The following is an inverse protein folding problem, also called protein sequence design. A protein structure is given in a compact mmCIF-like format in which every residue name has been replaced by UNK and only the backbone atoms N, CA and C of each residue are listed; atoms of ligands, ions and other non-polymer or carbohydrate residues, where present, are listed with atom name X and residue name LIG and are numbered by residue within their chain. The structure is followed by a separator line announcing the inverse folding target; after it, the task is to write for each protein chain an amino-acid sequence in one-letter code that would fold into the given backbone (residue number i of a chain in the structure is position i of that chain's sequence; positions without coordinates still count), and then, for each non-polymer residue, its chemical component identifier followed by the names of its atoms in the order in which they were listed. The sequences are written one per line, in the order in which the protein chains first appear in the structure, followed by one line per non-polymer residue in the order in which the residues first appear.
data_IF_084867307496
#
_entry.id   IF_084867307496
#
_cell.length_a   1.000
_cell.length_b   1.000
_cell.length_c   1.000
_cell.angle_alpha   90.00
_cell.angle_beta   90.00
_cell.angle_gamma   90.00
#
_symmetry.space_group_name_H-M   'P 1'
#
loop_
_entity.id
_entity.type
_entity.pdbx_description
1 polymer ?
#
# COMPACT_ATOMS: atom_id res chain seq x y z
N UNK A 1 75.96 42.10 -40.81
CA UNK A 1 77.05 42.10 -39.95
C UNK A 1 77.25 41.00 -38.68
N UNK A 2 78.49 40.35 -39.20
CA UNK A 2 79.90 40.37 -38.02
C UNK A 2 79.59 40.11 -37.19
N UNK A 3 80.46 38.96 -36.51
CA UNK A 3 81.54 38.74 -36.65
C UNK A 3 81.94 37.45 -35.24
N UNK A 4 82.12 36.53 -35.64
CA UNK A 4 83.03 35.87 -34.97
C UNK A 4 83.76 35.25 -33.74
N UNK A 5 83.67 33.77 -33.52
CA UNK A 5 85.25 33.85 -33.02
C UNK A 5 84.81 32.31 -31.58
N UNK A 6 84.96 31.62 -31.57
CA UNK A 6 86.58 30.57 -32.11
C UNK A 6 86.43 30.33 -30.62
N UNK A 7 87.27 28.57 -31.15
CA UNK A 7 88.57 28.02 -30.54
C UNK A 7 88.51 27.32 -29.11
N UNK A 8 87.74 26.13 -29.24
CA UNK A 8 88.45 25.02 -28.55
C UNK A 8 88.50 24.55 -27.01
N UNK A 9 88.53 22.81 -27.62
CA UNK A 9 89.19 21.58 -26.63
C UNK A 9 89.12 21.70 -25.35
N UNK A 10 88.73 20.35 -24.90
CA UNK A 10 89.83 19.28 -24.26
C UNK A 10 89.09 18.33 -23.61
N UNK A 11 88.65 17.37 -23.90
CA UNK A 11 88.57 16.30 -22.75
C UNK A 11 88.31 16.42 -21.32
N UNK A 12 86.96 15.20 -20.94
CA UNK A 12 87.78 14.53 -20.51
C UNK A 12 86.92 13.10 -20.20
N UNK A 13 87.04 11.94 -20.86
CA UNK A 13 86.52 10.57 -20.01
C UNK A 13 86.09 10.68 -18.81
N UNK A 14 85.28 10.18 -18.46
CA UNK A 14 84.49 10.30 -17.19
C UNK A 14 83.01 9.79 -16.82
N UNK A 15 82.45 9.82 -17.51
CA UNK A 15 80.98 9.93 -17.10
C UNK A 15 80.16 8.72 -17.71
N UNK A 16 80.22 7.62 -18.50
CA UNK A 16 79.93 6.74 -18.75
C UNK A 16 79.64 5.61 -18.38
N UNK A 17 80.09 5.28 -17.25
CA UNK A 17 80.47 3.84 -16.13
C UNK A 17 78.53 4.14 -15.17
N UNK A 18 78.34 5.19 -14.60
CA UNK A 18 77.46 5.81 -13.83
C UNK A 18 75.84 5.69 -13.97
N UNK A 19 75.92 5.80 -15.34
CA UNK A 19 74.19 5.98 -15.82
C UNK A 19 73.93 4.43 -15.85
N UNK A 20 74.28 3.70 -16.21
CA UNK A 20 74.28 1.67 -16.79
C UNK A 20 73.35 1.30 -15.21
N UNK A 21 74.02 1.83 -13.93
CA UNK A 21 73.80 0.82 -12.97
C UNK A 21 72.57 1.51 -12.21
N UNK A 22 72.20 2.92 -12.78
CA UNK A 22 70.98 2.91 -12.00
C UNK A 22 69.10 3.05 -12.69
N UNK A 23 69.68 2.73 -14.47
CA UNK A 23 68.55 2.43 -14.91
C UNK A 23 67.76 0.77 -14.34
N UNK A 24 68.88 -0.11 -14.55
CA UNK A 24 68.11 -1.37 -14.19
C UNK A 24 67.35 -1.79 -13.13
N UNK A 25 67.63 -0.74 -11.65
CA UNK A 25 67.34 -1.09 -10.69
C UNK A 25 66.11 -0.19 -10.08
N UNK A 26 66.02 1.07 -11.05
CA UNK A 26 64.38 2.15 -11.41
C UNK A 26 63.28 0.85 -12.36
N UNK A 27 63.69 0.19 -12.87
CA UNK A 27 62.96 -0.71 -13.81
C UNK A 27 62.59 -1.52 -12.84
N UNK A 28 63.14 -1.96 -11.85
CA UNK A 28 62.76 -3.39 -11.20
C UNK A 28 62.01 -3.10 -10.26
N UNK A 29 62.62 -1.84 -9.13
CA UNK A 29 61.38 -1.05 -8.44
C UNK A 29 60.26 -1.05 -8.92
N UNK A 30 59.76 -0.28 -10.51
CA UNK A 30 58.56 0.24 -11.11
C UNK A 30 58.23 -1.35 -11.46
N UNK A 31 58.48 -2.41 -12.01
CA UNK A 31 57.72 -4.06 -11.75
C UNK A 31 57.38 -4.27 -10.51
N UNK A 32 58.29 -4.08 -9.35
CA UNK A 32 57.73 -5.06 -7.94
C UNK A 32 56.94 -4.01 -7.68
N UNK A 33 56.81 -2.45 -7.64
CA UNK A 33 55.83 -1.41 -7.56
C UNK A 33 54.13 -1.78 -7.96
N UNK A 34 54.24 -2.01 -9.24
CA UNK A 34 53.40 -2.00 -10.52
C UNK A 34 52.64 -3.85 -9.81
N UNK A 35 53.25 -4.99 -9.43
CA UNK A 35 52.81 -6.37 -9.05
C UNK A 35 52.09 -5.73 -7.72
N UNK A 36 52.86 -5.03 -6.71
CA UNK A 36 52.00 -4.85 -5.50
C UNK A 36 51.27 -4.31 -5.53
N UNK A 37 50.32 -3.22 -6.18
CA UNK A 37 49.43 -2.88 -6.51
C UNK A 37 48.59 -3.47 -7.40
N UNK A 38 48.72 -4.12 -8.42
CA UNK A 38 47.73 -4.99 -8.90
C UNK A 38 47.53 -6.10 -7.92
N UNK A 39 48.43 -6.95 -6.82
CA UNK A 39 47.89 -7.73 -5.95
C UNK A 39 46.56 -7.05 -5.33
N UNK A 40 47.42 -5.89 -4.23
CA UNK A 40 46.51 -4.80 -3.55
C UNK A 40 45.17 -4.54 -3.91
N UNK A 41 44.99 -4.54 -5.42
CA UNK A 41 43.83 -4.20 -6.09
C UNK A 41 42.94 -5.37 -6.29
N UNK A 42 43.15 -6.71 -6.47
CA UNK A 42 42.90 -8.20 -6.72
C UNK A 42 42.26 -8.19 -5.23
N UNK A 43 42.91 -7.77 -4.36
CA UNK A 43 42.53 -8.40 -2.62
C UNK A 43 41.42 -7.34 -2.22
N UNK A 44 41.80 -6.16 -2.47
CA UNK A 44 40.59 -5.52 -2.30
C UNK A 44 38.84 -5.42 -3.14
N UNK A 45 39.03 -5.94 -4.56
CA UNK A 45 38.01 -6.35 -5.46
C UNK A 45 37.75 -7.52 -4.87
N UNK A 46 38.34 -8.78 -4.74
CA UNK A 46 37.65 -10.11 -4.03
C UNK A 46 37.39 -9.92 -2.93
N UNK A 47 37.72 -8.91 -1.86
CA UNK A 47 37.03 -8.63 -0.39
C UNK A 47 35.94 -8.07 -0.34
N UNK A 48 35.97 -7.32 -1.38
CA UNK A 48 34.42 -6.34 -2.01
C UNK A 48 33.49 -7.39 -2.49
N UNK A 49 33.94 -8.15 -3.65
CA UNK A 49 32.45 -9.62 -3.75
C UNK A 49 32.50 -10.40 -2.60
N UNK A 50 33.41 -10.89 -1.78
CA UNK A 50 33.06 -11.78 -0.90
C UNK A 50 31.94 -10.64 0.34
N UNK A 51 32.45 -9.69 0.70
CA UNK A 51 31.09 -8.58 1.67
C UNK A 51 30.25 -8.60 0.65
N UNK A 52 29.86 -8.23 -0.47
CA UNK A 52 28.45 -8.61 -1.19
C UNK A 52 27.93 -9.77 -1.42
N UNK A 53 28.69 -10.94 -1.38
CA UNK A 53 28.26 -12.39 -0.97
C UNK A 53 27.11 -12.77 0.05
N UNK A 54 28.21 -12.28 0.80
CA UNK A 54 27.99 -12.18 2.72
C UNK A 54 26.48 -11.63 3.06
N UNK A 55 26.82 -10.73 2.50
CA UNK A 55 25.24 -9.09 2.20
C UNK A 55 24.17 -10.12 1.64
N UNK A 56 24.58 -10.45 0.91
CA UNK A 56 23.25 -11.09 -0.30
C UNK A 56 22.97 -12.29 0.35
N UNK A 57 23.40 -12.96 0.85
CA UNK A 57 23.57 -14.52 1.69
C UNK A 57 22.82 -13.77 2.90
N UNK A 58 23.04 -13.01 3.46
CA UNK A 58 22.30 -12.41 4.75
C UNK A 58 21.02 -11.62 4.69
N UNK A 59 20.88 -11.02 3.42
CA UNK A 59 19.32 -10.60 3.14
C UNK A 59 18.62 -12.08 2.43
N UNK A 60 18.86 -12.84 1.66
CA UNK A 60 18.10 -14.32 1.76
C UNK A 60 17.96 -14.54 2.59
N UNK A 61 18.99 -15.02 3.93
CA UNK A 61 18.58 -15.57 4.76
C UNK A 61 17.61 -15.15 5.53
N UNK A 62 17.49 -13.93 5.77
CA UNK A 62 16.74 -12.87 6.32
C UNK A 62 14.77 -13.10 5.93
N UNK A 63 14.99 -12.92 4.43
CA UNK A 63 13.96 -13.18 3.64
C UNK A 63 13.16 -14.49 3.33
N UNK A 64 13.65 -15.09 3.57
CA UNK A 64 13.59 -16.73 4.28
C UNK A 64 12.88 -17.00 5.77
N UNK A 65 13.65 -16.51 6.10
CA UNK A 65 12.75 -16.53 7.87
C UNK A 65 11.68 -15.79 8.02
N UNK A 66 11.63 -14.69 7.77
CA UNK A 66 10.28 -13.49 7.15
C UNK A 66 9.02 -14.25 6.74
N UNK A 67 9.50 -14.87 5.64
CA UNK A 67 8.40 -15.92 4.75
C UNK A 67 7.45 -16.90 5.44
N UNK A 68 8.55 -17.58 6.32
CA UNK A 68 8.36 -18.87 7.37
C UNK A 68 7.08 -18.32 7.86
N UNK A 69 7.38 -16.95 8.33
CA UNK A 69 6.53 -16.29 9.65
C UNK A 69 4.72 -15.69 9.11
N UNK A 70 5.20 -15.73 7.83
CA UNK A 70 3.92 -15.42 7.24
C UNK A 70 2.79 -15.74 6.88
N UNK A 71 1.02 -15.56 6.71
CA UNK A 71 0.23 -16.37 6.79
C UNK A 71 0.06 -16.48 5.15
N UNK A 72 0.53 -17.70 4.90
CA UNK A 72 -0.13 -17.93 3.24
C UNK A 72 -1.39 -18.20 3.24
N UNK A 73 -2.35 -17.95 4.14
CA UNK A 73 -3.96 -18.31 4.26
C UNK A 73 -4.63 -17.27 4.44
N UNK A 74 -4.61 -15.55 4.52
CA UNK A 74 -5.01 -14.89 5.02
C UNK A 74 -6.62 -14.63 4.67
N UNK A 75 -7.54 -14.64 5.55
CA UNK A 75 -8.91 -14.25 6.04
C UNK A 75 -9.61 -13.15 6.26
N UNK A 76 -9.84 -12.65 5.02
CA UNK A 76 -10.07 -11.04 5.66
C UNK A 76 -11.76 -10.87 5.44
N UNK A 77 -12.65 -10.11 6.58
CA UNK A 77 -13.65 -9.63 6.98
C UNK A 77 -14.10 -8.57 5.89
N UNK A 78 -15.04 -8.85 5.44
CA UNK A 78 -15.95 -7.77 4.83
C UNK A 78 -17.14 -7.23 5.59
N UNK A 79 -17.29 -6.04 5.60
CA UNK A 79 -18.31 -5.51 6.45
C UNK A 79 -20.05 -5.48 5.71
N UNK A 80 -20.92 -6.18 5.93
CA UNK A 80 -22.53 -6.22 5.33
C UNK A 80 -22.91 -4.91 5.17
N UNK A 81 -23.33 -4.44 4.26
CA UNK A 81 -24.53 -3.46 4.25
C UNK A 81 -26.40 -3.81 4.04
N UNK A 82 -26.46 -3.02 4.36
CA UNK A 82 -28.00 -2.97 4.42
C UNK A 82 -28.28 -2.99 3.37
N UNK A 83 -29.73 -3.83 2.67
CA UNK A 83 -30.17 -4.01 0.61
C UNK A 83 -30.89 -2.94 0.84
N UNK A 84 -31.16 -2.02 1.61
CA UNK A 84 -32.10 -1.04 1.62
C UNK A 84 -31.27 0.07 0.96
N UNK A 85 -32.46 -0.31 0.00
CA UNK A 85 -31.88 1.32 -1.36
C UNK A 85 -31.00 0.74 -2.60
N UNK A 86 -30.90 -0.61 -2.63
CA UNK A 86 -29.79 -1.33 -3.71
C UNK A 86 -30.83 -1.10 -4.80
N UNK A 87 -32.22 -0.60 -4.72
CA UNK A 87 -32.32 -0.94 -6.23
C UNK A 87 -32.51 -2.34 -6.73
N UNK A 88 -32.68 -3.31 -5.84
CA UNK A 88 -32.90 -4.59 -6.74
C UNK A 88 -33.74 -5.38 -5.02
N UNK A 89 -34.90 -6.04 -5.83
CA UNK A 89 -35.75 -6.83 -5.03
C UNK A 89 -35.16 -7.78 -4.31
N UNK A 90 -35.18 -7.78 -3.04
CA UNK A 90 -34.45 -8.90 -2.16
C UNK A 90 -34.97 -9.27 -1.17
N UNK A 91 -35.40 -10.73 -0.74
CA UNK A 91 -36.19 -10.88 0.61
C UNK A 91 -34.70 -11.00 1.81
N UNK A 92 -33.59 -10.75 1.12
CA UNK A 92 -32.17 -10.70 2.22
C UNK A 92 -32.20 -9.35 2.37
N UNK A 93 -31.57 -9.08 3.79
CA UNK A 93 -31.91 -7.66 4.36
C UNK A 93 -30.29 -7.65 4.03
N UNK A 94 -29.53 -8.17 3.72
CA UNK A 94 -27.83 -7.60 3.58
C UNK A 94 -27.05 -8.01 2.50
N UNK A 95 -25.97 -7.08 2.07
CA UNK A 95 -25.34 -7.51 0.70
C UNK A 95 -23.63 -7.28 0.66
N UNK A 96 -23.02 -7.66 0.32
CA UNK A 96 -21.53 -7.49 -0.08
C UNK A 96 -21.34 -7.26 -1.69
N UNK A 97 -21.23 -5.53 -2.12
CA UNK A 97 -20.41 -6.34 -4.10
C UNK A 97 -19.69 -7.22 -3.84
N UNK A 98 -19.70 -7.87 -5.49
CA UNK A 98 -18.79 -9.15 -5.69
C UNK A 98 -17.36 -8.37 -5.81
N UNK A 99 -17.50 -7.11 -6.60
CA UNK A 99 -16.26 -6.15 -6.50
C UNK A 99 -15.11 -6.92 -5.39
N UNK A 100 -15.83 -6.20 -4.66
CA UNK A 100 -14.36 -6.22 -3.04
C UNK A 100 -14.09 -7.94 -2.77
N UNK A 101 -15.30 -8.69 -3.18
CA UNK A 101 -14.71 -9.63 -2.79
C UNK A 101 -13.77 -10.35 -4.04
N UNK A 102 -13.74 -10.11 -5.42
CA UNK A 102 -13.17 -10.18 -5.99
C UNK A 102 -11.32 -9.84 -5.65
N UNK A 103 -11.83 -8.09 -5.03
CA UNK A 103 -10.84 -7.42 -4.99
C UNK A 103 -9.63 -8.05 -4.04
N UNK A 104 -10.37 -8.57 -2.97
CA UNK A 104 -9.59 -9.29 -2.06
C UNK A 104 -8.78 -10.77 -2.74
N UNK A 105 -9.45 -11.36 -3.14
CA UNK A 105 -9.37 -12.42 -3.59
C UNK A 105 -7.87 -12.85 -5.02
N UNK A 106 -8.26 -11.72 -5.51
CA UNK A 106 -7.14 -11.32 -7.24
C UNK A 106 -5.94 -11.41 -6.16
N UNK A 107 -5.71 -11.11 -4.89
CA UNK A 107 -4.29 -11.06 -4.37
C UNK A 107 -4.11 -12.54 -3.43
N UNK A 108 -5.24 -13.09 -3.44
CA UNK A 108 -4.58 -14.61 -2.42
C UNK A 108 -5.49 -14.25 -1.28
N UNK A 109 -6.26 -13.83 -1.23
CA UNK A 109 -7.00 -13.34 0.25
C UNK A 109 -8.33 -14.82 -0.02
N UNK A 110 -8.78 -15.15 1.37
CA UNK A 110 -10.19 -15.65 1.32
C UNK A 110 -11.33 -14.80 2.00
N UNK A 111 -12.43 -14.56 1.88
CA UNK A 111 -13.21 -14.24 2.34
C UNK A 111 -14.43 -14.39 3.15
N UNK A 112 -14.66 -13.57 4.72
CA UNK A 112 -15.65 -13.65 5.23
C UNK A 112 -17.23 -12.85 5.27
N UNK A 113 -18.24 -12.83 4.93
CA UNK A 113 -18.64 -11.64 5.32
C UNK A 113 -19.18 -11.66 7.07
N UNK A 114 -19.18 -9.82 7.12
CA UNK A 114 -18.86 -9.76 8.45
C UNK A 114 -20.45 -9.34 8.43
N UNK A 115 -21.46 -9.89 9.50
CA UNK A 115 -22.86 -9.22 9.71
C UNK A 115 -22.70 -8.44 10.19
N UNK A 116 -23.56 -7.44 10.05
CA UNK A 116 -23.76 -5.73 10.75
C UNK A 116 -24.86 -5.81 12.18
N UNK A 117 -25.08 -6.92 12.82
CA UNK A 117 -26.14 -7.23 14.10
C UNK A 117 -25.52 -8.25 14.77
N UNK A 118 -23.83 -8.38 14.92
CA UNK A 118 -23.47 -9.20 15.68
C UNK A 118 -23.03 -8.54 17.09
N UNK A 119 -23.86 -9.50 17.85
CA UNK A 119 -23.12 -9.04 19.15
C UNK A 119 -21.66 -8.85 19.90
N UNK A 120 -22.14 -8.56 21.24
CA UNK A 120 -20.24 -7.89 21.22
C UNK A 120 -19.59 -9.25 21.33
N UNK A 121 -19.80 -10.41 22.00
CA UNK A 121 -19.13 -11.88 22.04
C UNK A 121 -18.97 -12.03 20.34
N UNK A 122 -19.52 -12.19 19.61
CA UNK A 122 -19.49 -12.92 18.40
C UNK A 122 -19.05 -11.73 17.59
N UNK A 123 -18.84 -10.65 17.76
CA UNK A 123 -17.88 -9.42 17.33
C UNK A 123 -16.18 -9.86 17.77
N UNK A 124 -16.19 -10.10 19.20
CA UNK A 124 -15.13 -10.64 19.39
C UNK A 124 -14.10 -11.91 18.99
N UNK A 125 -15.45 -12.95 18.53
CA UNK A 125 -15.04 -14.12 17.99
C UNK A 125 -14.47 -13.68 17.04
N UNK A 126 -15.42 -13.65 16.01
CA UNK A 126 -15.00 -13.10 14.61
C UNK A 126 -13.57 -12.35 14.07
N UNK A 127 -13.62 -11.28 15.45
CA UNK A 127 -12.11 -10.43 15.62
C UNK A 127 -10.98 -11.47 15.10
N UNK A 128 -11.07 -12.35 16.67
CA UNK A 128 -9.62 -13.25 16.40
C UNK A 128 -9.77 -14.39 15.50
N UNK A 129 -10.99 -14.41 14.55
CA UNK A 129 -10.67 -15.27 13.88
C UNK A 129 -10.14 -14.99 12.59
N UNK A 130 -10.25 -13.46 12.02
CA UNK A 130 -9.89 -13.14 10.96
C UNK A 130 -8.92 -12.59 11.13
N UNK A 131 -8.13 -11.79 9.63
CA UNK A 131 -6.70 -11.62 9.60
C UNK A 131 -6.75 -10.20 8.99
N UNK A 132 -7.63 -9.38 9.14
CA UNK A 132 -7.93 -7.63 8.59
C UNK A 132 -9.37 -7.68 8.23
N UNK A 133 -9.88 -6.59 8.14
CA UNK A 133 -10.86 -5.88 7.80
C UNK A 133 -11.40 -4.90 6.62
N UNK A 134 -11.95 -5.10 5.94
CA UNK A 134 -12.83 -4.51 4.88
C UNK A 134 -13.67 -3.59 5.16
N UNK A 135 -14.06 -2.40 5.24
CA UNK A 135 -15.20 -1.47 4.97
C UNK A 135 -15.50 -1.17 3.94
N UNK A 136 -16.43 -1.57 3.16
CA UNK A 136 -16.99 -1.38 2.09
C UNK A 136 -17.48 0.39 1.80
N UNK A 137 -17.21 0.81 0.71
CA UNK A 137 -18.60 1.78 0.11
C UNK A 137 -19.94 1.48 0.06
N UNK A 138 -21.00 2.64 0.56
CA UNK A 138 -22.34 2.55 0.67
C UNK A 138 -22.92 3.32 0.90
N UNK A 139 -23.97 3.07 1.25
CA UNK A 139 -24.73 4.22 1.41
C UNK A 139 -25.82 3.65 3.13
N UNK A 140 -24.96 3.91 4.04
CA UNK A 140 -25.80 3.83 5.43
C UNK A 140 -25.25 4.78 6.50
N UNK A 141 -26.04 4.91 7.50
CA UNK A 141 -25.65 6.21 8.54
C UNK A 141 -24.63 5.75 9.28
N UNK A 142 -23.72 6.80 9.59
CA UNK A 142 -22.12 6.97 9.99
C UNK A 142 -21.74 6.47 11.69
N UNK A 143 -23.21 6.65 12.12
CA UNK A 143 -23.13 6.28 13.71
C UNK A 143 -24.11 5.02 13.95
N UNK A 144 -25.33 4.93 13.73
CA UNK A 144 -26.59 4.54 13.99
C UNK A 144 -26.67 3.24 13.32
N UNK A 145 -26.05 3.25 11.92
CA UNK A 145 -26.48 1.33 11.92
C UNK A 145 -25.65 0.41 12.28
N UNK A 146 -25.86 -0.99 12.00
CA UNK A 146 -25.26 -1.93 12.79
C UNK A 146 -23.75 -1.90 11.90
N UNK A 147 -23.50 -1.31 10.59
CA UNK A 147 -22.19 -1.26 10.25
C UNK A 147 -21.30 -0.43 10.83
N UNK A 148 -21.81 0.63 10.98
CA UNK A 148 -21.23 1.33 12.24
C UNK A 148 -21.15 1.19 13.62
N UNK A 149 -22.04 0.63 14.29
CA UNK A 149 -22.31 -0.45 15.62
C UNK A 149 -21.16 -1.41 15.32
N UNK A 150 -21.44 -2.41 14.77
CA UNK A 150 -20.21 -3.98 14.87
C UNK A 150 -18.71 -2.70 14.32
N UNK A 151 -18.89 -2.47 13.38
CA UNK A 151 -17.62 -1.92 12.69
C UNK A 151 -16.56 -0.88 13.78
N UNK A 152 -17.40 -0.32 14.55
CA UNK A 152 -16.51 0.87 15.79
C UNK A 152 -16.17 -0.52 16.76
N UNK A 153 -16.90 -1.51 16.79
CA UNK A 153 -16.29 -2.56 18.14
C UNK A 153 -15.20 -3.15 17.47
N UNK A 154 -15.10 -3.38 16.07
CA UNK A 154 -14.17 -4.37 15.38
C UNK A 154 -12.78 -3.48 15.60
N UNK A 155 -12.74 -1.78 15.25
CA UNK A 155 -12.04 -1.08 15.30
C UNK A 155 -11.52 -0.46 17.05
N UNK A 156 -12.59 -0.87 17.79
CA UNK A 156 -11.70 -0.56 18.88
C UNK A 156 -10.65 -2.23 19.58
N UNK A 157 -11.73 -3.40 18.93
CA UNK A 157 -10.73 -4.23 19.42
C UNK A 157 -9.28 -4.52 18.99
N UNK A 158 -9.14 -4.03 17.63
CA UNK A 158 -7.95 -3.88 16.49
C UNK A 158 -7.00 -2.86 17.20
N UNK A 159 -7.60 -1.71 17.87
CA UNK A 159 -7.10 -0.86 18.38
C UNK A 159 -6.08 -1.20 20.01
N UNK A 160 -7.29 -1.81 20.83
CA UNK A 160 -6.87 -2.69 22.15
C UNK A 160 -5.75 -3.71 21.71
N UNK A 161 -6.07 -4.85 20.60
CA UNK A 161 -5.35 -5.60 20.47
C UNK A 161 -3.66 -4.89 20.19
N UNK A 162 -3.54 -4.25 19.09
CA UNK A 162 -2.51 -3.87 19.29
C UNK A 162 -1.04 -2.93 19.70
N UNK A 163 -2.41 -2.06 21.09
CA UNK A 163 -1.75 -1.58 22.04
C UNK A 163 -0.88 -2.42 22.98
N UNK A 164 -2.27 -3.37 23.17
CA UNK A 164 -1.46 -4.62 24.19
C UNK A 164 -0.69 -5.25 23.81
N UNK A 165 -0.29 -5.62 22.56
CA UNK A 165 0.73 -6.65 21.76
C UNK A 165 1.01 -5.92 20.70
N UNK A 166 1.99 -5.22 20.05
CA UNK A 166 2.27 -4.62 18.84
C UNK A 166 2.37 -5.54 17.93
N UNK A 167 2.72 -6.71 17.92
CA UNK A 167 2.83 -7.47 16.95
C UNK A 167 1.71 -8.20 16.41
N UNK A 168 0.60 -8.05 17.28
CA UNK A 168 -0.87 -8.71 16.90
C UNK A 168 -0.84 -7.66 16.04
N UNK A 169 -0.78 -7.99 14.53
CA UNK A 169 -0.90 -7.12 13.49
C UNK A 169 -2.49 -6.93 13.02
N UNK A 170 -3.64 -6.32 13.20
CA UNK A 170 -4.46 -6.44 12.06
C UNK A 170 -5.18 -5.29 11.61
N UNK A 171 -4.78 -5.63 10.31
CA UNK A 171 -4.80 -4.07 9.42
C UNK A 171 -6.33 -4.07 9.13
N UNK A 172 -6.95 -2.40 8.61
CA UNK A 172 -7.96 -1.76 8.58
C UNK A 172 -7.88 -1.04 7.17
N UNK A 173 -8.70 -2.36 5.97
CA UNK A 173 -8.74 -1.22 4.94
C UNK A 173 -10.26 -0.43 4.85
N UNK A 174 -10.46 0.95 4.62
CA UNK A 174 -11.73 1.49 4.53
C UNK A 174 -11.77 2.47 3.41
N UNK A 175 -12.99 1.86 2.11
CA UNK A 175 -13.08 2.45 1.05
C UNK A 175 -14.70 3.22 0.95
N UNK A 176 -14.34 4.90 0.43
CA UNK A 176 -15.50 5.10 0.30
C UNK A 176 -16.51 5.57 1.57
N UNK A 177 -17.62 5.25 1.70
CA UNK A 177 -18.43 5.15 2.95
C UNK A 177 -17.53 4.54 3.71
N UNK A 178 -16.76 3.90 4.07
CA UNK A 178 -15.70 3.24 5.31
C UNK A 178 -14.76 4.19 5.34
N UNK A 179 -14.21 4.97 4.48
CA UNK A 179 -13.32 5.76 4.63
C UNK A 179 -13.98 7.16 5.75
N UNK A 180 -15.53 7.64 5.11
CA UNK A 180 -16.50 8.48 5.86
C UNK A 180 -16.78 7.78 7.40
N UNK A 181 -17.15 6.17 7.44
CA UNK A 181 -17.18 5.87 8.77
C UNK A 181 -15.88 6.00 9.49
N UNK A 182 -14.81 6.05 9.46
CA UNK A 182 -13.35 5.72 9.88
C UNK A 182 -13.45 7.18 10.74
N UNK A 183 -13.27 7.69 9.43
CA UNK A 183 -13.06 8.99 9.85
C UNK A 183 -14.08 9.73 11.36
N UNK A 184 -15.25 9.48 10.98
CA UNK A 184 -16.72 10.30 11.86
C UNK A 184 -15.83 9.38 13.19
N UNK A 185 -15.58 7.95 13.21
CA UNK A 185 -15.24 7.52 14.45
C UNK A 185 -14.25 8.29 15.04
N UNK A 186 -12.98 8.56 14.65
CA UNK A 186 -11.89 9.03 15.24
C UNK A 186 -11.99 9.98 15.22
N UNK A 187 -12.84 11.63 14.82
CA UNK A 187 -13.14 12.56 15.02
C UNK A 187 -14.32 12.84 16.00
N UNK A 188 -15.08 11.89 16.54
CA UNK A 188 -16.00 12.10 17.39
C UNK A 188 -17.33 12.51 16.87
N UNK A 189 -17.66 12.78 15.51
CA UNK A 189 -18.99 12.93 14.87
C UNK A 189 -18.82 13.30 13.36
N UNK A 190 -20.14 13.75 12.76
CA UNK A 190 -20.14 13.62 11.43
C UNK A 190 -20.05 14.97 10.78
N UNK A 191 -19.52 16.38 11.77
CA UNK A 191 -18.81 17.34 11.69
C UNK A 191 -17.83 17.23 10.68
N UNK A 192 -16.93 15.92 10.57
CA UNK A 192 -15.76 16.29 9.99
C UNK A 192 -16.09 16.39 8.34
N UNK A 193 -17.35 15.69 7.80
CA UNK A 193 -17.79 15.35 6.91
C UNK A 193 -17.95 16.94 6.19
N UNK A 194 -17.76 17.11 4.70
CA UNK A 194 -18.48 18.15 4.23
C UNK A 194 -19.21 17.99 3.06
N UNK A 195 -20.09 18.55 2.42
CA UNK A 195 -21.01 18.25 0.98
C UNK A 195 -19.63 18.48 0.07
N UNK A 196 -19.51 17.53 -1.00
CA UNK A 196 -19.03 17.27 -2.43
C UNK A 196 -19.13 17.59 -3.41
N UNK A 197 -18.96 17.54 -4.82
CA UNK A 197 -19.37 17.15 -5.51
C UNK A 197 -18.83 16.04 -6.48
N UNK A 198 -18.51 14.95 -5.76
CA UNK A 198 -17.75 14.05 -6.59
C UNK A 198 -18.04 12.41 -7.12
N UNK A 199 -20.04 12.69 -6.89
CA UNK A 199 -20.41 11.47 -7.52
C UNK A 199 -20.54 11.15 -9.19
N UNK A 200 -19.78 10.07 -9.62
CA UNK A 200 -19.73 9.77 -10.95
C UNK A 200 -18.70 10.85 -11.03
N UNK A 201 -17.07 10.87 -11.13
CA UNK A 201 -15.98 11.29 -11.40
C UNK A 201 -14.65 10.31 -11.37
N UNK A 202 -14.28 10.25 -12.54
CA UNK A 202 -12.69 9.97 -12.41
C UNK A 202 -11.42 11.12 -11.86
N UNK A 203 -11.16 10.94 -10.65
CA UNK A 203 -9.62 12.54 -10.69
C UNK A 203 -8.29 11.66 -10.38
N UNK A 204 -7.50 12.54 -10.19
CA UNK A 204 -6.38 12.33 -10.23
C UNK A 204 -6.16 12.78 -8.84
N UNK A 205 -4.99 12.32 -8.29
CA UNK A 205 -4.43 11.81 -6.80
C UNK A 205 -2.97 13.07 -6.91
N UNK A 206 -3.32 14.04 -5.99
CA UNK A 206 -2.33 14.73 -5.72
C UNK A 206 -1.31 14.40 -4.48
N UNK A 207 -0.39 13.67 -4.36
CA UNK A 207 0.22 13.56 -3.70
C UNK A 207 0.78 14.10 -2.23
N UNK A 208 0.78 13.94 -0.93
CA UNK A 208 1.24 14.75 -0.09
C UNK A 208 2.61 14.68 0.20
N UNK A 209 3.42 15.89 0.98
CA UNK A 209 4.63 15.63 1.39
C UNK A 209 4.50 14.01 2.27
N UNK A 210 6.07 13.36 2.30
CA UNK A 210 5.85 12.45 3.06
C UNK A 210 5.22 11.02 2.52
N UNK A 211 4.93 11.12 1.27
CA UNK A 211 3.64 9.94 1.04
C UNK A 211 5.01 8.65 0.54
N UNK A 212 5.73 8.97 -0.03
CA UNK A 212 6.97 7.97 -0.13
C UNK A 212 7.49 7.11 1.01
N UNK A 213 7.33 7.43 2.06
CA UNK A 213 7.68 6.85 3.04
C UNK A 213 6.48 6.43 3.75
N UNK A 214 5.05 6.38 3.40
CA UNK A 214 4.33 5.88 3.73
C UNK A 214 3.73 4.44 3.38
N UNK A 215 2.90 3.31 4.41
CA UNK A 215 3.10 2.27 3.66
C UNK A 215 2.05 2.07 2.73
N UNK A 216 1.13 2.19 1.96
CA UNK A 216 0.47 2.50 0.73
C UNK A 216 1.28 3.15 0.04
N UNK A 217 2.54 3.73 -0.43
CA UNK A 217 3.22 4.05 -1.37
C UNK A 217 4.44 4.17 -1.29
N UNK A 218 5.23 3.37 -0.60
CA UNK A 218 6.58 3.38 -0.05
C UNK A 218 7.15 2.46 -1.68
N UNK A 219 6.06 1.27 -1.86
CA UNK A 219 7.05 0.65 -2.75
C UNK A 219 5.53 0.74 -4.27
N UNK A 220 5.59 1.45 -4.89
CA UNK A 220 4.37 2.11 -5.75
C UNK A 220 5.83 2.78 -7.13
N UNK A 221 5.69 2.00 -7.94
CA UNK A 221 6.55 2.50 -9.04
C UNK A 221 6.71 3.28 -9.38
N UNK A 222 7.73 4.23 -9.76
CA UNK A 222 7.96 5.77 -10.08
C UNK A 222 6.73 5.80 -11.34
N UNK A 223 6.54 4.83 -12.45
CA UNK A 223 5.48 4.50 -13.52
C UNK A 223 3.83 5.33 -13.14
N UNK A 224 3.81 4.14 -12.41
CA UNK A 224 2.35 4.34 -11.73
C UNK A 224 2.20 5.08 -10.78
N UNK A 225 2.78 5.96 -9.94
CA UNK A 225 3.01 7.12 -9.11
C UNK A 225 2.78 8.11 -10.57
N UNK A 226 3.48 8.52 -11.30
CA UNK A 226 3.26 9.38 -12.41
C UNK A 226 1.73 9.42 -13.01
N UNK A 227 1.25 7.96 -13.40
CA UNK A 227 -0.17 7.55 -13.80
C UNK A 227 -0.74 8.21 -12.93
N UNK A 228 -0.93 8.27 -11.32
CA UNK A 228 -2.13 8.49 -10.73
C UNK A 228 -1.95 9.83 -10.29
N UNK A 229 -0.87 10.59 -10.29
CA UNK A 229 -1.17 11.87 -10.36
C UNK A 229 -1.25 13.00 -12.08
N UNK A 230 -1.18 12.21 -12.98
CA UNK A 230 -1.39 13.16 -14.48
C UNK A 230 -2.86 12.49 -15.22
N UNK A 231 -2.87 11.01 -14.96
CA UNK A 231 -4.23 10.83 -15.42
C UNK A 231 -5.44 10.53 -14.48
N UNK A 232 -6.67 10.56 -14.76
CA UNK A 232 -7.53 10.75 -13.59
C UNK A 232 -8.04 9.58 -14.14
N UNK A 233 -8.07 8.65 -13.26
CA UNK A 233 -8.14 7.19 -13.12
C UNK A 233 -8.74 6.39 -11.84
N UNK A 234 -8.89 7.47 -10.56
CA UNK A 234 -9.38 7.19 -9.46
C UNK A 234 -11.42 7.45 -9.80
N UNK A 235 -11.96 6.25 -9.16
CA UNK A 235 -13.19 6.27 -9.33
C UNK A 235 -13.75 6.62 -7.93
N UNK A 236 -14.42 7.95 -8.17
CA UNK A 236 -15.49 8.43 -7.29
C UNK A 236 -16.59 8.34 -7.40
N UNK A 237 -17.51 8.32 -6.54
CA UNK A 237 -19.00 8.20 -6.08
C UNK A 237 -19.39 8.31 -4.66
N UNK A 238 -19.43 9.89 -4.44
CA UNK A 238 -19.44 10.27 -3.34
C UNK A 238 -19.99 11.61 -3.23
N UNK A 239 -20.86 11.86 -2.34
CA UNK A 239 -21.01 13.59 -1.63
C UNK A 239 -21.16 13.77 -0.95
N UNK A 240 -20.66 12.87 0.15
CA UNK A 240 -19.59 13.86 1.48
C UNK A 240 -18.20 13.17 1.18
N UNK A 241 -17.21 13.97 2.39
CA UNK A 241 -15.31 14.11 2.17
C UNK A 241 -15.61 14.98 3.01
N UNK A 242 -14.37 14.07 4.03
CA UNK A 242 -13.40 15.04 4.58
C UNK A 242 -12.50 16.01 3.88
N UNK A 243 -13.04 17.17 3.73
CA UNK A 243 -12.18 18.34 3.20
C UNK A 243 -10.81 18.53 3.96
N UNK A 244 -9.64 19.21 3.46
CA UNK A 244 -8.15 19.24 4.22
C UNK A 244 -8.45 20.36 4.76
N UNK A 245 -9.37 21.33 4.72
CA UNK A 245 -10.01 22.24 5.70
C UNK A 245 -10.05 21.75 6.97
N UNK A 246 -11.38 20.61 7.06
CA UNK A 246 -12.21 19.75 8.35
C UNK A 246 -10.97 19.09 8.87
N UNK A 247 -10.16 18.35 8.12
CA UNK A 247 -9.15 17.76 8.66
C UNK A 247 -8.15 18.43 9.29
N UNK A 248 -7.41 19.59 9.06
CA UNK A 248 -6.41 20.08 9.33
C UNK A 248 -7.50 21.05 10.95
N UNK A 249 -8.68 21.31 10.81
CA UNK A 249 -9.08 21.55 11.72
C UNK A 249 -9.27 20.76 13.43
N UNK A 250 -9.14 19.84 12.87
CA UNK A 250 -9.34 18.43 13.80
C UNK A 250 -8.63 17.79 14.16
N UNK A 251 -7.90 17.44 15.74
CA UNK A 251 -7.17 17.76 16.40
C UNK A 251 -6.90 15.93 16.46
N UNK A 252 -8.10 15.46 16.54
CA UNK A 252 -7.87 14.26 16.70
C UNK A 252 -7.71 12.91 15.42
N UNK A 253 -8.47 13.83 14.20
CA UNK A 253 -7.74 13.21 12.55
C UNK A 253 -6.05 13.40 12.58
N UNK A 254 -5.71 14.37 12.93
CA UNK A 254 -4.61 14.73 12.35
C UNK A 254 -3.33 13.89 13.48
N UNK A 255 -3.95 13.72 14.82
CA UNK A 255 -2.96 12.91 15.55
C UNK A 255 -3.04 11.74 15.27
N UNK A 256 -4.43 10.94 14.71
CA UNK A 256 -4.13 9.88 14.31
C UNK A 256 -4.11 9.24 12.64
N UNK A 257 -3.98 9.90 11.55
CA UNK A 257 -3.82 9.83 10.28
C UNK A 257 -3.16 10.99 10.04
N UNK A 258 -2.32 10.28 8.81
CA UNK A 258 -1.16 10.73 7.80
C UNK A 258 -2.20 11.18 6.89
N UNK A 259 -2.48 12.20 5.61
CA UNK A 259 -3.11 12.47 4.51
C UNK A 259 -1.93 11.87 3.71
N UNK A 260 -2.26 11.10 2.71
CA UNK A 260 -1.11 11.15 1.77
C UNK A 260 -1.21 11.85 0.47
N UNK A 261 -2.79 11.64 -0.02
CA UNK A 261 -3.22 12.17 -1.39
C UNK A 261 -4.34 13.12 -1.32
N UNK A 262 -4.05 13.92 -1.72
CA UNK A 262 -5.82 14.98 -1.95
C UNK A 262 -6.05 14.89 -3.54
N UNK A 263 -7.76 15.13 -3.55
CA UNK A 263 -8.50 15.50 -4.56
C UNK A 263 -9.21 16.57 -4.81
N UNK A 264 -9.51 17.49 -6.07
CA UNK A 264 -10.68 18.24 -6.16
C UNK A 264 -11.63 18.06 -6.86
N UNK A 265 -13.02 18.39 -6.33
CA UNK A 265 -14.38 18.01 -6.41
C UNK A 265 -14.27 19.04 -7.59
N UNK A 266 -16.03 19.18 -8.33
CA UNK A 266 -16.09 19.96 -9.78
C UNK A 266 -16.83 21.63 -9.23
N UNK A 267 -16.35 21.20 -8.00
CA UNK A 267 -17.04 22.56 -7.31
C UNK A 267 -15.34 23.26 -6.89
N UNK A 268 -14.54 22.74 -6.94
CA UNK A 268 -13.24 23.17 -6.41
C UNK A 268 -12.60 22.98 -4.75
N UNK A 269 -13.45 21.90 -4.30
CA UNK A 269 -13.26 21.95 -2.96
C UNK A 269 -12.16 21.02 -2.62
N UNK A 270 -11.37 21.07 -1.99
CA UNK A 270 -10.12 19.86 -1.95
C UNK A 270 -10.76 18.84 -0.52
N UNK A 271 -10.16 17.71 -0.93
CA UNK A 271 -10.50 16.90 0.15
C UNK A 271 -9.63 15.66 0.05
N UNK A 272 -9.56 15.02 1.25
CA UNK A 272 -8.80 13.75 1.16
C UNK A 272 -9.26 12.58 0.92
N UNK A 273 -8.01 12.52 -0.05
CA UNK A 273 -8.80 10.84 -1.06
C UNK A 273 -7.80 9.77 -0.76
N UNK A 274 -6.84 10.21 -0.28
CA UNK A 274 -5.89 8.97 0.58
C UNK A 274 -5.57 9.09 1.72
N UNK A 275 -5.20 8.54 3.00
CA UNK A 275 -4.82 8.86 4.31
C UNK A 275 -4.63 7.23 4.89
N UNK A 276 -3.70 7.21 5.99
CA UNK A 276 -3.10 6.21 6.81
C UNK A 276 -3.23 6.34 8.22
N UNK A 277 -2.96 5.27 8.74
CA UNK A 277 -2.51 5.65 10.57
C UNK A 277 -1.50 5.35 10.66
N UNK A 278 -0.98 7.02 11.64
CA UNK A 278 0.33 7.09 12.31
C UNK A 278 1.01 6.30 12.74
N UNK A 279 0.13 5.17 14.21
CA UNK A 279 0.25 4.49 14.84
C UNK A 279 -0.13 3.05 14.90
N UNK A 280 -1.62 2.95 14.41
CA UNK A 280 -2.47 1.83 13.89
C UNK A 280 -2.17 1.14 11.96
N UNK A 281 -2.49 0.54 11.74
CA UNK A 281 -2.00 -0.34 10.39
C UNK A 281 -3.98 0.05 9.99
N UNK A 282 -4.35 0.97 9.82
CA UNK A 282 -5.60 1.68 9.24
C UNK A 282 -4.99 2.75 8.05
N UNK A 283 -5.86 1.74 7.11
CA UNK A 283 -5.34 2.49 5.74
C UNK A 283 -6.97 3.16 4.83
N UNK A 284 -7.04 4.20 4.34
CA UNK A 284 -8.30 4.49 3.78
C UNK A 284 -8.18 5.38 2.68
N UNK A 285 -8.99 4.96 1.86
CA UNK A 285 -9.08 6.01 0.24
C UNK A 285 -10.75 6.37 0.11
N UNK A 286 -11.26 7.47 -0.21
CA UNK A 286 -12.16 8.46 -0.50
C UNK A 286 -12.88 7.58 -2.16
N UNK A 287 -11.48 7.30 -2.86
CA UNK A 287 -12.31 6.90 -3.93
C UNK A 287 -12.13 5.20 -4.00
N UNK A 288 -12.39 4.53 -5.05
CA UNK A 288 -12.52 3.12 -4.96
C UNK A 288 -11.35 2.40 -5.97
N UNK A 289 -10.75 1.80 -5.49
CA UNK A 289 -9.57 1.25 -6.11
C UNK A 289 -10.21 -0.45 -6.48
N UNK A 290 -11.33 -0.89 -6.01
CA UNK A 290 -11.73 -1.69 -6.84
C UNK A 290 -12.15 -2.31 -7.75
N UNK A 291 -13.41 -0.76 -7.75
CA UNK A 291 -14.01 -1.14 -9.53
C UNK A 291 -13.54 -1.10 -10.40
N UNK A 292 -12.31 0.09 -10.70
CA UNK A 292 -11.88 -0.20 -12.23
C UNK A 292 -11.18 -1.62 -12.63
N UNK A 293 -11.37 -2.85 -11.97
CA UNK A 293 -10.71 -4.04 -12.72
C UNK A 293 -12.35 -5.28 -12.58
N UNK A 294 -13.35 -4.39 -12.24
CA UNK A 294 -14.66 -5.64 -11.62
C UNK A 294 -16.04 -4.86 -12.13
N UNK A 295 -16.23 -3.82 -11.89
CA UNK A 295 -17.67 -2.67 -12.17
C UNK A 295 -17.27 -2.44 -13.68
N UNK A 296 -18.39 -2.53 -14.88
CA UNK A 296 -18.59 -2.70 -15.78
C UNK A 296 -19.74 -1.78 -16.62
N UNK A 297 -20.74 -0.59 -15.53
CA UNK A 297 -21.87 -0.33 -15.73
C UNK A 297 -21.64 0.86 -16.20
N UNK A 298 -22.03 1.04 -18.02
CA UNK A 298 -21.56 1.87 -19.07
C UNK A 298 -21.57 3.30 -18.27
N UNK A 299 -23.28 3.17 -17.61
CA UNK A 299 -23.35 4.85 -17.16
C UNK A 299 -22.59 5.54 -16.55
N UNK A 300 -21.15 4.92 -15.81
CA UNK A 300 -20.84 5.40 -14.44
C UNK A 300 -18.97 5.36 -15.14
N UNK A 301 -18.62 6.05 -14.91
CA UNK A 301 -17.05 7.01 -15.00
C UNK A 301 -16.18 5.69 -13.83
N UNK A 302 -15.63 4.83 -14.79
CA UNK A 302 -15.00 4.26 -14.17
C UNK A 302 -13.43 3.91 -15.86
N UNK A 303 -12.12 4.23 -15.27
CA UNK A 303 -11.23 3.87 -16.11
C UNK A 303 -10.90 2.45 -16.24
N UNK A 304 -10.96 1.65 -17.65
CA UNK A 304 -10.28 0.53 -17.41
C UNK A 304 -9.19 -0.08 -18.45
N UNK A 305 -8.20 1.05 -18.39
CA UNK A 305 -7.11 1.03 -18.81
C UNK A 305 -6.09 0.19 -18.21
N UNK A 306 -5.25 -0.22 -19.01
CA UNK A 306 -4.40 -1.29 -18.54
C UNK A 306 -3.54 -0.76 -16.93
N UNK A 307 -3.69 0.66 -16.74
CA UNK A 307 -2.65 1.39 -15.80
C UNK A 307 -3.96 1.53 -14.29
N UNK A 308 -5.28 1.95 -14.82
CA UNK A 308 -6.15 1.49 -13.71
C UNK A 308 -6.50 -0.11 -13.36
N UNK A 309 -6.19 -1.04 -14.20
CA UNK A 309 -6.34 -2.14 -13.54
C UNK A 309 -4.78 -2.85 -12.85
N UNK A 310 -3.85 -2.21 -13.30
CA UNK A 310 -2.80 -1.87 -12.58
C UNK A 310 -2.07 -1.66 -11.00
N UNK A 311 -3.56 -0.12 -10.87
CA UNK A 311 -3.41 0.55 -9.62
C UNK A 311 -4.55 -0.40 -8.99
N UNK A 312 -5.73 -0.95 -8.73
CA UNK A 312 -6.14 -2.19 -8.43
C UNK A 312 -5.36 -3.32 -7.68
N UNK A 313 -5.03 -3.78 -8.91
CA UNK A 313 -4.03 -5.19 -8.39
C UNK A 313 -2.92 -4.31 -7.28
N UNK A 314 -2.32 -3.31 -7.27
CA UNK A 314 -1.14 -2.92 -6.43
C UNK A 314 -1.92 -2.93 -4.81
N UNK A 315 -3.20 -2.00 -5.32
CA UNK A 315 -3.82 -1.44 -3.93
C UNK A 315 -4.42 -2.64 -3.34
N UNK A 316 -4.81 -3.87 -4.17
CA UNK A 316 -5.58 -4.99 -3.24
C UNK A 316 -3.94 -6.03 -2.73
N UNK A 317 -2.94 -5.94 -3.45
CA UNK A 317 -2.03 -6.90 -2.97
C UNK A 317 -0.77 -6.28 -1.93
N UNK A 318 -1.10 -4.67 -2.10
CA UNK A 318 -0.54 -4.22 -0.39
C UNK A 318 -1.42 -4.60 0.79
N UNK A 319 -3.33 -4.45 0.44
CA UNK A 319 -3.43 -4.80 1.83
C UNK A 319 -4.02 -6.24 2.35
N UNK A 320 -3.83 -7.07 1.35
CA UNK A 320 -3.86 -8.45 1.42
C UNK A 320 -2.10 -9.12 2.30
N UNK A 321 -0.93 -8.20 1.73
CA UNK A 321 0.07 -8.46 2.15
C UNK A 321 0.22 -8.17 3.78
N UNK A 322 -0.70 -7.09 3.96
CA UNK A 322 -0.70 -6.64 5.27
C UNK A 322 -1.43 -7.54 6.52
N UNK A 323 -2.19 -8.54 5.91
CA UNK A 323 -2.98 -9.21 6.11
C UNK A 323 -2.51 -10.54 6.66
N UNK A 324 -1.03 -10.78 5.90
CA UNK A 324 -0.73 -11.99 6.12
C UNK A 324 0.40 -11.87 7.45
N UNK A 325 0.63 -10.87 7.82
CA UNK A 325 0.68 -10.08 8.99
C UNK A 325 -0.02 -10.55 10.36
N UNK A 326 -1.19 -11.09 10.27
CA UNK A 326 -2.10 -11.16 11.36
C UNK A 326 -1.90 -12.86 11.64
N UNK A 327 -1.98 -13.30 12.36
CA UNK A 327 -1.90 -14.95 12.83
C UNK A 327 -3.08 -15.24 13.81
N UNK A 328 -4.39 -14.54 13.58
CA UNK A 328 -5.78 -14.87 13.74
C UNK A 328 -6.31 -16.14 12.87
N UNK A 329 -6.66 -17.06 13.87
CA UNK A 329 -7.02 -17.96 13.12
C UNK A 329 -8.70 -18.50 14.06
N UNK A 330 -9.63 -19.05 12.99
CA UNK A 330 -10.68 -19.82 13.41
C UNK A 330 -10.42 -21.31 14.37
N UNK A 331 -11.28 -21.47 15.14
CA UNK A 331 -10.99 -22.67 16.43
C UNK A 331 -11.17 -23.73 15.41
N UNK A 332 -11.62 -24.25 14.47
CA UNK A 332 -11.82 -25.18 13.50
C UNK A 332 -11.61 -24.92 12.29
N UNK A 333 -11.20 -25.90 11.50
CA UNK A 333 -11.88 -26.19 9.91
C UNK A 333 -13.07 -25.91 9.79
N UNK A 334 -13.65 -26.49 10.27
CA UNK A 334 -15.30 -26.93 10.37
C UNK A 334 -15.96 -25.65 9.97
N UNK A 335 -15.68 -24.48 11.17
CA UNK A 335 -15.72 -23.16 11.46
C UNK A 335 -15.82 -22.49 10.42
N UNK A 336 -14.28 -22.48 10.03
CA UNK A 336 -13.66 -21.89 9.31
C UNK A 336 -14.42 -21.61 7.82
N UNK A 337 -14.15 -22.88 7.44
CA UNK A 337 -15.25 -23.14 5.97
C UNK A 337 -16.09 -23.00 6.45
N UNK A 338 -17.12 -23.13 7.49
CA UNK A 338 -18.72 -22.70 7.42
C UNK A 338 -19.04 -21.11 7.23
N UNK A 339 -17.90 -20.28 7.78
CA UNK A 339 -18.01 -18.57 7.51
C UNK A 339 -17.29 -18.55 6.33
N UNK A 340 -16.63 -18.78 4.85
CA UNK A 340 -16.42 -18.02 4.11
C UNK A 340 -17.39 -17.88 2.97
N UNK A 341 -17.25 -16.88 2.23
CA UNK A 341 -17.91 -16.74 1.55
C UNK A 341 -18.35 -17.50 0.46
N UNK A 342 -17.68 -18.31 0.07
CA UNK A 342 -17.61 -19.67 -0.79
C UNK A 342 -19.24 -20.44 -0.41
N UNK A 343 -20.03 -20.08 0.70
CA UNK A 343 -21.02 -20.77 0.81
C UNK A 343 -22.40 -20.15 0.51
N UNK A 344 -22.11 -18.72 -0.22
CA UNK A 344 -23.05 -18.01 -1.28
C UNK A 344 -22.69 -17.76 -2.49
N UNK A 345 -23.39 -17.43 -3.56
CA UNK A 345 -23.78 -17.21 -4.85
C UNK A 345 -23.70 -16.02 -5.06
N UNK A 346 -22.88 -15.31 -5.85
CA UNK A 346 -23.21 -14.05 -6.36
C UNK A 346 -24.44 -13.86 -7.29
N UNK A 347 -25.38 -12.76 -7.51
CA UNK A 347 -26.39 -12.72 -8.67
C UNK A 347 -25.85 -11.34 -9.59
N UNK A 348 -26.02 -11.73 -10.55
CA UNK A 348 -25.61 -10.51 -11.49
C UNK A 348 -26.84 -9.25 -11.55
N UNK A 349 -26.55 -8.40 -11.32
CA UNK A 349 -27.46 -7.31 -10.78
C UNK A 349 -27.14 -6.29 -11.54
N UNK A 350 -26.64 -6.12 -12.93
CA UNK A 350 -25.36 -4.81 -13.47
C UNK A 350 -26.97 -4.34 -14.33
N UNK A 351 -28.29 -4.38 -14.21
CA UNK A 351 -28.96 -4.42 -14.89
C UNK A 351 -29.92 -3.33 -13.98
N UNK A 352 -29.99 -3.74 -12.85
CA UNK A 352 -30.89 -3.01 -11.64
C UNK A 352 -30.22 -1.67 -10.23
N UNK A 353 -28.48 -2.21 -10.73
CA UNK A 353 -28.26 -1.61 -9.71
C UNK A 353 -27.05 -0.68 -10.25
N UNK A 354 -25.86 -0.33 -9.83
CA UNK A 354 -24.52 0.19 -9.32
C UNK A 354 -23.39 -1.11 -9.74
N UNK A 355 -23.79 -2.05 -9.26
CA UNK A 355 -23.26 -3.26 -9.05
C UNK A 355 -23.21 -4.42 -10.09
N UNK A 356 -22.34 -4.88 -10.79
CA UNK A 356 -22.14 -6.14 -11.78
C UNK A 356 -22.82 -7.25 -11.07
N UNK A 357 -21.88 -7.84 -9.80
CA UNK A 357 -22.41 -8.61 -8.94
C UNK A 357 -22.90 -8.42 -7.69
N UNK A 358 -23.78 -8.88 -6.51
CA UNK A 358 -23.59 -9.30 -5.01
C UNK A 358 -24.28 -9.97 -4.80
N UNK A 359 -23.53 -10.31 -3.32
CA UNK A 359 -23.89 -11.57 -2.44
C UNK A 359 -24.85 -10.48 -1.79
N UNK A 360 -25.80 -11.75 -1.22
CA UNK A 360 -27.54 -11.06 -0.58
C UNK A 360 -27.59 -12.30 0.22
N UNK A 361 -27.49 -11.73 1.24
CA UNK A 361 -27.73 -12.35 3.04
C UNK A 361 -28.93 -12.44 3.67
#
# INVERSE_FOLDING_TARGET
SSISGGIASKETYGSLLVYKASTTNISHSLTLATITIKMAFSAKLFIALQTLYICRAFVLSHEGDNESQLNNRPIIGIMMQSTKGLGFHTTKPNYIAASYVKYLESSGARVVPIWNDLTETETEEIFNSINGILFPGGDVDWIHSGYAEVGSRILDLAKKSFDKTPRDYFPVWAICLGHEFLSVNVSGGTKILSSTDSENITLTLEFQEGYKQSEIFRDMSPELEEFLSTVPITANFHDWSVTVKSFNENREMKDFFKVLSTSVDRNGTEFVSTMEGKHYPFFSTQWHPEKNSFEWNPVRNMSHIAKAIETTQYMSNLFVNRARLSHHKFESTEKEEAALIYQYNPLYTGRYTVFEQVYVF
#
